data_IF_181820165284
#
_entry.id   IF_181820165284
#
_cell.length_a   1.000
_cell.length_b   1.000
_cell.length_c   1.000
_cell.angle_alpha   90.00
_cell.angle_beta   90.00
_cell.angle_gamma   90.00
#
_symmetry.space_group_name_H-M   'P 1'
#
loop_
_entity.id
_entity.type
_entity.pdbx_description
1 polymer ?
#
# COMPACT_ATOMS: atom_id res chain seq x y z
N UNK A 1 28.84 -22.17 15.90
CA UNK A 1 28.67 -22.20 14.45
C UNK A 1 27.11 -21.79 14.62
N UNK A 2 26.57 -20.98 14.01
CA UNK A 2 25.95 -20.20 13.38
C UNK A 2 25.01 -21.46 11.91
N UNK A 3 24.41 -21.85 12.03
CA UNK A 3 23.49 -22.65 10.70
C UNK A 3 22.96 -21.23 9.96
N UNK A 4 23.19 -21.12 8.87
CA UNK A 4 23.33 -20.40 7.96
C UNK A 4 22.24 -21.26 7.66
N UNK A 5 20.73 -20.51 8.13
CA UNK A 5 19.40 -21.10 7.46
C UNK A 5 19.43 -20.67 6.27
N UNK A 6 19.74 -21.43 5.31
CA UNK A 6 19.88 -21.43 3.71
C UNK A 6 17.83 -21.01 3.49
N UNK A 7 17.74 -19.78 2.84
CA UNK A 7 16.32 -19.57 2.37
C UNK A 7 15.95 -20.29 1.39
N UNK A 8 15.33 -21.34 0.94
CA UNK A 8 15.25 -22.21 -0.03
C UNK A 8 15.41 -21.11 -1.30
N UNK A 9 15.79 -21.77 -2.61
CA UNK A 9 15.77 -21.18 -3.69
C UNK A 9 14.66 -20.82 -4.22
N UNK A 10 14.18 -19.77 -4.89
CA UNK A 10 12.40 -19.91 -5.55
C UNK A 10 12.70 -20.45 -6.40
N UNK A 11 11.39 -21.39 -6.74
CA UNK A 11 10.88 -22.08 -7.53
C UNK A 11 10.12 -20.68 -8.53
N UNK A 12 9.47 -21.59 -9.82
CA UNK A 12 8.97 -21.13 -10.81
C UNK A 12 7.12 -19.90 -10.17
N UNK A 13 7.52 -19.01 -10.33
CA UNK A 13 6.66 -17.69 -9.99
C UNK A 13 6.92 -17.10 -8.69
N UNK A 14 7.78 -17.87 -7.85
CA UNK A 14 8.10 -17.31 -6.55
C UNK A 14 9.60 -16.51 -6.93
N UNK A 15 9.22 -15.53 -5.95
CA UNK A 15 10.43 -14.21 -5.62
C UNK A 15 10.63 -14.73 -3.92
N UNK A 16 12.19 -14.38 -3.56
CA UNK A 16 12.68 -14.36 -2.79
C UNK A 16 13.17 -12.70 -2.47
N UNK A 17 12.87 -12.22 -1.19
CA UNK A 17 13.00 -10.90 -1.16
C UNK A 17 13.49 -10.87 0.41
N UNK A 18 14.27 -9.35 0.33
CA UNK A 18 14.63 -9.06 1.69
C UNK A 18 14.24 -7.67 2.26
N UNK A 19 13.23 -7.98 3.55
CA UNK A 19 12.55 -7.10 3.43
C UNK A 19 13.51 -5.36 4.66
N UNK A 20 12.66 -4.63 4.46
CA UNK A 20 13.87 -3.87 4.65
C UNK A 20 12.87 -2.45 5.37
N UNK A 21 11.53 -2.26 5.72
CA UNK A 21 10.34 -1.67 5.90
C UNK A 21 9.27 -2.06 6.38
N UNK A 22 8.71 -2.22 7.26
CA UNK A 22 7.22 -2.41 7.82
C UNK A 22 6.14 -1.28 8.41
N UNK A 23 4.97 -1.40 7.38
CA UNK A 23 4.07 -0.13 8.06
C UNK A 23 2.66 -0.38 7.42
N UNK A 24 1.38 0.01 8.25
CA UNK A 24 0.10 -0.04 7.74
C UNK A 24 -0.41 -0.92 6.92
N UNK A 25 -0.25 -2.33 6.85
CA UNK A 25 -0.42 -3.18 6.30
C UNK A 25 0.54 -3.60 5.28
N UNK A 26 1.62 -3.00 4.95
CA UNK A 26 2.74 -3.25 3.85
C UNK A 26 3.83 -3.75 4.60
N UNK A 27 4.87 -3.84 3.22
CA UNK A 27 5.90 -4.46 3.92
C UNK A 27 7.26 -4.14 2.50
N UNK A 28 7.66 -2.90 2.83
CA UNK A 28 8.95 -3.27 1.48
C UNK A 28 10.38 -3.72 1.58
N UNK A 29 10.50 -3.82 0.55
CA UNK A 29 12.25 -4.81 0.42
C UNK A 29 12.66 -4.64 -1.14
N UNK A 30 13.49 -5.80 -1.06
CA UNK A 30 14.52 -5.83 -2.39
C UNK A 30 14.05 -7.07 -2.91
N UNK A 31 13.79 -7.34 -4.12
CA UNK A 31 14.35 -8.83 -4.86
C UNK A 31 15.35 -9.15 -4.22
N UNK A 32 15.66 -10.52 -3.71
CA UNK A 32 17.12 -10.88 -3.61
C UNK A 32 17.78 -12.11 -4.90
N UNK A 33 16.35 -12.81 -5.17
CA UNK A 33 16.99 -13.22 -6.00
C UNK A 33 14.93 -13.89 -6.89
N UNK A 34 15.45 -14.07 -8.01
CA UNK A 34 13.74 -14.76 -9.13
C UNK A 34 13.57 -16.04 -9.26
N UNK A 35 12.87 -16.45 -9.42
CA UNK A 35 12.53 -17.71 -9.87
C UNK A 35 12.17 -17.72 -11.24
N UNK A 36 12.37 -18.84 -11.85
CA UNK A 36 11.68 -18.70 -13.33
C UNK A 36 10.05 -18.16 -13.74
N UNK A 37 9.94 -17.90 -14.65
CA UNK A 37 8.74 -17.22 -15.03
C UNK A 37 8.23 -16.11 -14.04
N UNK A 38 8.79 -15.57 -13.24
CA UNK A 38 8.87 -14.11 -12.43
C UNK A 38 9.14 -13.01 -13.43
N UNK A 39 8.26 -12.62 -13.84
CA UNK A 39 8.36 -11.68 -15.30
C UNK A 39 7.83 -10.28 -14.84
N UNK A 40 8.97 -9.25 -15.06
CA UNK A 40 9.04 -8.33 -14.25
C UNK A 40 10.12 -7.86 -13.08
N UNK A 41 10.06 -9.05 -12.95
CA UNK A 41 11.09 -8.67 -11.40
C UNK A 41 12.42 -9.28 -11.42
N UNK A 42 13.38 -8.50 -11.57
CA UNK A 42 15.04 -8.87 -11.22
C UNK A 42 15.77 -8.39 -10.02
N UNK A 43 17.02 -9.24 -9.53
CA UNK A 43 17.13 -8.69 -8.35
C UNK A 43 17.98 -7.45 -8.10
N UNK A 44 17.67 -6.93 -6.83
CA UNK A 44 17.35 -5.55 -6.81
C UNK A 44 16.41 -4.57 -7.33
N UNK A 45 15.46 -5.22 -7.59
CA UNK A 45 14.09 -4.53 -7.41
C UNK A 45 13.84 -4.19 -6.46
N UNK A 46 13.43 -2.88 -6.10
CA UNK A 46 12.43 -2.05 -4.88
C UNK A 46 11.09 -2.76 -5.20
N UNK A 47 10.44 -3.87 -4.20
CA UNK A 47 9.18 -4.24 -4.10
C UNK A 47 8.59 -3.96 -2.84
N UNK A 48 6.95 -4.63 -3.05
CA UNK A 48 6.22 -4.10 -2.04
C UNK A 48 5.06 -5.04 -1.96
N UNK A 49 4.75 -5.67 -1.13
CA UNK A 49 3.93 -6.68 -0.63
C UNK A 49 2.89 -6.16 0.92
N UNK A 50 1.81 -7.50 1.37
CA UNK A 50 0.69 -7.09 1.86
C UNK A 50 1.85 -7.62 3.19
N UNK A 51 1.39 -6.87 4.33
CA UNK A 51 1.82 -7.44 5.79
C UNK A 51 0.91 -8.68 6.34
N UNK A 52 1.05 -9.69 6.37
CA UNK A 52 0.36 -10.83 7.38
C UNK A 52 0.21 -11.19 8.75
N UNK A 53 1.35 -10.44 9.24
CA UNK A 53 1.34 -10.33 10.40
C UNK A 53 2.62 -11.52 11.10
N UNK A 54 3.43 -11.86 10.11
CA UNK A 54 3.98 -13.13 10.53
C UNK A 54 5.59 -12.15 10.49
N UNK A 55 6.27 -13.07 11.70
CA UNK A 55 7.98 -12.09 11.80
C UNK A 55 9.16 -13.00 10.41
N UNK A 56 10.27 -12.19 10.23
CA UNK A 56 10.48 -12.42 9.11
C UNK A 56 12.06 -12.67 9.90
N UNK A 57 12.84 -13.87 8.87
CA UNK A 57 13.88 -14.10 8.68
C UNK A 57 14.63 -12.62 7.90
N UNK A 58 16.58 -12.73 7.90
CA UNK A 58 16.91 -11.88 6.71
C UNK A 58 16.04 -12.01 5.16
N UNK A 59 15.54 -13.29 4.71
CA UNK A 59 14.58 -13.34 3.46
C UNK A 59 13.44 -13.88 3.68
N UNK A 60 12.53 -13.58 2.85
CA UNK A 60 11.64 -14.31 2.51
C UNK A 60 11.12 -14.73 1.10
N UNK A 61 10.10 -16.02 1.33
CA UNK A 61 9.90 -16.38 -0.32
C UNK A 61 7.77 -16.22 -0.30
N UNK A 62 7.67 -15.04 -1.73
CA UNK A 62 6.76 -14.41 -1.94
C UNK A 62 6.20 -15.02 -3.14
N UNK A 63 5.01 -15.10 -3.52
CA UNK A 63 4.30 -15.50 -5.03
C UNK A 63 4.73 -14.01 -5.93
N UNK A 64 4.74 -14.15 -6.82
CA UNK A 64 5.20 -12.85 -7.75
C UNK A 64 3.86 -12.29 -7.85
N UNK A 65 2.13 -12.58 -7.53
CA UNK A 65 1.09 -11.91 -8.21
C UNK A 65 0.46 -11.31 -6.63
N UNK A 66 1.50 -11.64 -5.88
CA UNK A 66 1.56 -10.53 -4.44
C UNK A 66 2.65 -9.53 -4.12
N UNK A 67 3.25 -9.63 -4.59
CA UNK A 67 4.69 -8.70 -5.03
C UNK A 67 3.95 -7.26 -6.20
N UNK A 68 4.58 -6.35 -5.48
CA UNK A 68 4.28 -5.04 -6.27
C UNK A 68 5.69 -4.20 -6.44
N UNK A 69 5.97 -4.10 -7.70
CA UNK A 69 6.91 -3.32 -8.03
C UNK A 69 7.14 -1.34 -7.79
N UNK A 70 7.59 -1.18 -6.67
CA UNK A 70 8.13 0.33 -6.39
C UNK A 70 8.53 0.86 -7.24
N UNK A 71 8.11 2.29 -7.89
CA UNK A 71 8.50 3.00 -8.41
C UNK A 71 9.58 3.98 -7.70
N UNK A 72 10.60 3.87 -8.38
CA UNK A 72 12.10 4.66 -7.99
C UNK A 72 11.35 6.38 -7.26
N UNK A 73 10.77 6.66 -7.31
CA UNK A 73 10.39 8.53 -7.26
C UNK A 73 9.61 8.13 -5.90
N UNK A 74 9.07 7.20 -5.54
CA UNK A 74 8.37 6.81 -4.12
C UNK A 74 9.37 6.49 -3.07
N UNK A 75 9.50 7.35 -1.92
CA UNK A 75 10.12 6.51 -0.70
C UNK A 75 9.83 5.02 -0.13
N UNK A 76 10.50 4.54 0.73
CA UNK A 76 10.11 3.11 0.94
C UNK A 76 9.43 3.79 2.01
N UNK A 77 9.36 5.10 3.00
CA UNK A 77 8.43 5.94 3.85
C UNK A 77 7.02 5.39 3.40
N UNK A 78 6.89 6.35 2.61
CA UNK A 78 5.79 7.00 1.86
C UNK A 78 4.96 5.68 1.33
N UNK A 79 5.67 4.41 0.64
CA UNK A 79 4.70 3.15 0.47
C UNK A 79 4.31 2.70 2.15
N UNK A 80 5.04 2.45 3.16
CA UNK A 80 4.63 1.58 3.91
C UNK A 80 3.61 2.28 4.97
N UNK A 81 3.60 3.85 4.62
CA UNK A 81 2.35 4.94 5.29
C UNK A 81 1.21 4.66 4.20
N UNK A 82 1.45 5.29 3.06
CA UNK A 82 -0.04 5.52 2.04
C UNK A 82 -0.05 4.25 1.42
N UNK A 83 0.29 3.62 1.40
CA UNK A 83 -0.60 2.82 0.35
C UNK A 83 -1.67 1.39 0.86
N UNK A 84 -1.39 1.32 2.24
CA UNK A 84 -2.79 0.77 2.80
C UNK A 84 -4.10 2.13 2.53
N UNK A 85 -3.37 2.72 3.39
CA UNK A 85 -4.40 4.31 3.50
C UNK A 85 -4.74 4.71 1.93
N UNK A 86 -4.35 4.88 1.12
CA UNK A 86 -4.47 5.20 -0.32
C UNK A 86 -5.29 4.00 -1.02
N UNK A 87 -4.89 2.56 -1.10
CA UNK A 87 -6.11 2.07 -1.38
C UNK A 87 -7.66 2.02 -0.85
N UNK A 88 -7.70 1.78 0.53
CA UNK A 88 -8.80 2.25 0.81
C UNK A 88 -9.62 3.89 0.55
N UNK A 89 -9.18 5.13 0.65
CA UNK A 89 -9.10 5.98 0.13
C UNK A 89 -9.98 6.01 -1.15
N UNK A 90 -8.76 5.34 -2.34
CA UNK A 90 -9.24 5.06 -3.80
C UNK A 90 -10.71 4.28 -3.68
N UNK A 91 -10.74 3.16 -2.76
CA UNK A 91 -12.28 2.55 -2.94
C UNK A 91 -12.92 3.45 -2.55
N UNK A 92 -12.83 3.95 -1.45
CA UNK A 92 -13.95 4.95 -1.30
C UNK A 92 -14.84 6.08 -1.54
N UNK A 93 -13.80 6.80 -2.38
CA UNK A 93 -14.01 7.26 -3.99
C UNK A 93 -14.64 7.01 -5.03
N UNK A 94 -14.23 5.56 -4.83
CA UNK A 94 -14.84 5.08 -5.87
C UNK A 94 -16.27 4.73 -5.90
N UNK A 95 -16.38 3.95 -4.86
CA UNK A 95 -18.30 4.12 -4.43
C UNK A 95 -18.84 4.87 -3.82
N UNK A 96 -18.70 6.40 -3.84
CA UNK A 96 -19.69 7.00 -3.43
C UNK A 96 -19.76 8.26 -4.40
N UNK A 97 -20.79 8.47 -5.24
CA UNK A 97 -20.79 9.65 -6.53
C UNK A 97 -20.67 11.11 -5.30
N UNK A 98 -20.01 11.39 -5.87
CA UNK A 98 -19.82 13.38 -5.36
C UNK A 98 -19.69 14.15 -6.90
N UNK A 99 -20.25 15.15 -6.72
CA UNK A 99 -19.55 16.08 -8.34
C UNK A 99 -18.33 17.08 -7.52
N UNK A 100 -18.05 17.78 -8.68
CA UNK A 100 -17.60 18.83 -8.31
C UNK A 100 -18.48 19.93 -7.52
N UNK A 101 -17.86 20.40 -6.50
CA UNK A 101 -18.39 21.46 -5.68
C UNK A 101 -19.89 20.79 -5.25
N UNK A 102 -19.61 19.76 -4.72
CA UNK A 102 -20.41 18.89 -3.70
C UNK A 102 -19.57 19.35 -2.15
N UNK A 103 -20.37 19.69 -1.35
CA UNK A 103 -19.71 19.54 0.19
C UNK A 103 -19.67 18.49 0.37
N UNK A 104 -18.36 17.98 0.60
CA UNK A 104 -17.80 16.20 1.33
C UNK A 104 -17.79 16.10 2.77
N UNK A 105 -18.15 15.26 3.77
CA UNK A 105 -17.29 14.91 4.60
C UNK A 105 -16.73 13.71 5.04
N UNK A 106 -16.18 13.28 5.73
CA UNK A 106 -15.47 11.90 5.57
C UNK A 106 -15.05 11.57 7.27
N UNK A 107 -15.36 10.38 7.45
CA UNK A 107 -15.53 9.52 8.59
C UNK A 107 -14.91 8.40 8.66
N UNK A 108 -13.59 8.62 9.31
CA UNK A 108 -13.20 7.48 9.71
C UNK A 108 -12.10 7.36 10.94
N UNK A 109 -12.26 6.12 11.79
CA UNK A 109 -11.19 6.09 12.71
C UNK A 109 -9.66 5.96 12.69
N UNK A 110 -9.37 5.85 11.05
CA UNK A 110 -7.84 6.25 10.99
C UNK A 110 -7.50 7.66 10.22
N UNK A 111 -6.88 8.29 11.03
CA UNK A 111 -7.02 10.08 10.76
C UNK A 111 -6.34 10.04 9.40
N UNK A 112 -5.05 8.81 8.91
CA UNK A 112 -4.42 8.77 7.52
C UNK A 112 -5.36 8.66 6.80
N UNK A 113 -6.18 7.50 6.61
CA UNK A 113 -7.60 7.34 6.18
C UNK A 113 -8.23 8.85 5.88
N UNK A 114 -8.80 9.28 6.76
CA UNK A 114 -9.70 10.78 6.61
C UNK A 114 -8.81 11.30 6.01
N UNK A 115 -7.63 11.43 6.35
CA UNK A 115 -6.67 13.02 5.19
C UNK A 115 -6.67 12.43 3.91
N UNK A 116 -6.29 11.29 3.79
CA UNK A 116 -5.33 10.83 1.66
C UNK A 116 -7.31 10.74 1.30
N UNK A 117 -8.41 10.22 1.90
CA UNK A 117 -9.87 10.61 1.19
C UNK A 117 -9.85 11.66 0.95
N UNK A 118 -10.22 12.72 2.14
CA UNK A 118 -10.27 14.20 1.79
C UNK A 118 -9.45 14.57 1.26
N UNK A 119 -7.88 14.50 0.99
CA UNK A 119 -7.32 14.77 -0.26
C UNK A 119 -8.06 14.72 -1.87
N UNK A 120 -8.15 13.17 -1.85
CA UNK A 120 -8.26 12.62 -3.39
C UNK A 120 -9.80 13.32 -3.77
N UNK A 121 -10.67 13.67 -2.44
CA UNK A 121 -12.08 14.24 -3.20
C UNK A 121 -11.71 15.22 -3.61
N UNK A 122 -10.74 16.56 -2.38
CA UNK A 122 -10.73 17.89 -3.55
C UNK A 122 -9.79 17.82 -4.52
N UNK A 123 -9.21 16.61 -5.11
CA UNK A 123 -8.22 16.55 -6.15
C UNK A 123 -9.71 16.26 -7.34
N UNK A 124 -10.68 15.96 -6.73
CA UNK A 124 -11.31 15.16 -8.18
C UNK A 124 -12.94 16.02 -8.09
N UNK A 125 -12.76 17.59 -7.31
CA UNK A 125 -13.40 18.91 -7.14
C UNK A 125 -14.37 19.10 -5.72
N UNK A 126 -14.30 18.01 -4.80
CA UNK A 126 -15.59 18.14 -3.89
C UNK A 126 -14.27 19.71 -3.32
N UNK A 127 -15.69 19.96 -2.17
CA UNK A 127 -15.01 20.71 -0.93
C UNK A 127 -15.65 19.94 0.11
N UNK A 128 -14.44 19.72 1.14
CA UNK A 128 -14.24 19.33 2.34
C UNK A 128 -14.37 20.11 3.81
N UNK A 129 -15.62 19.44 3.97
CA UNK A 129 -16.70 20.55 5.30
C UNK A 129 -16.49 19.10 6.21
N UNK A 130 -16.37 19.84 7.52
CA UNK A 130 -16.60 19.24 8.83
C UNK A 130 -17.87 18.99 9.60
N UNK A 131 -19.09 19.65 9.19
CA UNK A 131 -19.79 19.75 9.51
C UNK A 131 -21.96 19.16 8.63
N UNK A 132 -21.79 20.40 8.05
CA UNK A 132 -23.42 19.85 7.17
C UNK A 132 -22.13 19.73 5.85
N UNK A 133 -23.01 18.90 5.44
CA UNK A 133 -22.41 18.04 3.92
C UNK A 133 -23.39 17.67 2.92
N UNK A 134 -23.60 17.41 1.65
CA UNK A 134 -23.74 17.05 0.51
C UNK A 134 -24.39 14.81 0.95
N UNK A 135 -22.73 14.80 0.89
CA UNK A 135 -22.64 13.60 0.87
C UNK A 135 -21.49 13.19 2.30
N UNK A 136 -21.91 12.38 3.56
CA UNK A 136 -21.13 11.56 3.66
C UNK A 136 -19.89 10.34 3.28
N UNK A 137 -18.96 10.57 3.80
CA UNK A 137 -18.42 9.16 3.27
C UNK A 137 -17.56 8.29 4.26
N UNK A 138 -18.36 7.16 4.90
CA UNK A 138 -18.05 6.18 5.86
C UNK A 138 -16.98 5.52 5.51
N UNK A 139 -15.97 5.17 6.39
CA UNK A 139 -15.32 4.15 6.16
C UNK A 139 -15.91 2.72 6.96
N UNK A 140 -16.51 2.12 6.17
CA UNK A 140 -17.01 0.49 6.34
C UNK A 140 -16.02 -0.28 6.01
N UNK A 141 -15.60 -0.80 7.42
CA UNK A 141 -15.33 -1.99 7.21
C UNK A 141 -15.03 -3.30 6.03
N UNK A 142 -15.93 -3.26 5.54
CA UNK A 142 -16.46 -4.06 4.58
C UNK A 142 -15.89 -3.58 3.71
N UNK A 143 -15.55 -2.55 3.06
CA UNK A 143 -15.08 -1.88 1.94
C UNK A 143 -13.28 -1.74 2.03
N UNK A 144 -13.13 -1.87 3.34
CA UNK A 144 -11.22 -1.75 3.81
C UNK A 144 -11.27 -3.56 3.68
N UNK A 145 -11.99 -4.55 4.22
CA UNK A 145 -11.73 -5.66 3.95
C UNK A 145 -11.35 -6.38 2.30
N UNK A 146 -12.39 -6.16 1.24
CA UNK A 146 -13.07 -6.01 -0.08
C UNK A 146 -11.45 -5.78 -0.73
N UNK A 147 -10.55 -4.37 -0.34
CA UNK A 147 -9.83 -3.97 -0.91
C UNK A 147 -8.87 -4.38 -0.22
N UNK A 148 -8.15 -4.98 0.89
CA UNK A 148 -7.67 -5.54 1.53
C UNK A 148 -7.33 -7.46 1.09
N UNK A 149 -8.28 -7.75 0.86
CA UNK A 149 -8.39 -9.33 0.68
C UNK A 149 -8.08 -9.51 -1.00
N UNK A 150 -8.16 -9.14 -1.40
CA UNK A 150 -8.20 -8.98 -3.12
C UNK A 150 -7.05 -9.39 -4.02
N UNK A 151 -6.64 -10.96 -4.02
CA UNK A 151 -5.33 -11.29 -4.58
C UNK A 151 -5.60 -10.71 -5.77
N UNK A 152 -4.56 -10.55 -6.68
CA UNK A 152 -3.65 -10.46 -7.79
C UNK A 152 -4.67 -8.75 -8.55
N UNK A 153 -5.23 -8.38 -7.62
CA UNK A 153 -5.73 -7.05 -8.33
C UNK A 153 -5.07 -5.64 -7.66
N UNK A 154 -4.48 -6.00 -6.57
CA UNK A 154 -3.45 -5.14 -5.81
C UNK A 154 -2.66 -4.20 -6.79
N UNK A 155 -1.60 -4.49 -7.65
CA UNK A 155 -0.90 -4.07 -8.49
C UNK A 155 -1.78 -3.16 -9.67
N UNK A 156 -3.08 -3.42 -10.09
CA UNK A 156 -3.83 -2.26 -10.63
C UNK A 156 -3.95 -1.24 -9.87
N UNK A 157 -4.60 -1.64 -8.44
CA UNK A 157 -4.91 -0.35 -7.28
C UNK A 157 -4.10 0.42 -7.14
N UNK A 158 -2.48 -0.22 -7.10
CA UNK A 158 -1.83 0.43 -6.61
C UNK A 158 -1.10 1.71 -7.34
N UNK A 159 -1.48 0.97 -9.02
CA UNK A 159 -1.11 1.88 -9.83
C UNK A 159 -1.80 3.42 -9.63
N UNK A 160 -3.04 3.57 -9.18
CA UNK A 160 -3.55 4.97 -9.16
C UNK A 160 -3.03 5.65 -7.65
N UNK A 161 -2.79 4.60 -6.81
CA UNK A 161 -2.52 5.46 -5.63
C UNK A 161 -0.68 6.23 -5.95
N UNK A 162 0.12 5.39 -6.98
CA UNK A 162 0.83 5.79 -6.92
C UNK A 162 1.03 7.25 -7.83
N UNK A 163 0.14 7.06 -9.01
CA UNK A 163 -0.36 8.10 -9.78
C UNK A 163 -0.59 9.21 -8.63
N UNK A 164 -1.23 9.29 -8.00
CA UNK A 164 -2.24 10.40 -7.30
C UNK A 164 -0.84 11.04 -6.19
N UNK A 165 -0.03 9.95 -5.59
CA UNK A 165 0.90 10.45 -5.27
C UNK A 165 1.74 11.42 -6.02
N UNK A 166 2.47 10.43 -7.14
CA UNK A 166 3.06 11.60 -8.33
C UNK A 166 2.78 12.90 -8.53
N UNK A 167 1.26 12.87 -8.53
CA UNK A 167 0.43 14.45 -8.99
C UNK A 167 0.60 15.10 -8.00
N UNK A 168 0.88 15.19 -6.88
CA UNK A 168 0.98 15.94 -5.52
C UNK A 168 -0.13 15.59 -4.50
N UNK A 169 -1.17 14.90 -5.39
CA UNK A 169 -2.57 14.36 -4.21
C UNK A 169 -2.63 14.90 -2.95
N UNK A 170 -1.18 14.07 -2.26
CA UNK A 170 -1.53 13.95 -1.19
C UNK A 170 -0.26 14.68 0.11
N UNK A 171 0.67 16.15 -0.93
CA UNK A 171 1.48 16.31 -0.40
C UNK A 171 1.22 17.50 1.06
N UNK A 172 0.09 17.66 1.12
CA UNK A 172 -0.09 18.31 2.35
C UNK A 172 -0.14 17.27 3.80
N UNK A 173 -0.54 15.78 3.11
CA UNK A 173 -0.79 15.21 3.95
C UNK A 173 0.44 14.11 4.85
N UNK A 174 1.13 14.17 6.14
CA UNK A 174 2.03 14.13 6.59
C UNK A 174 2.42 12.27 6.45
N UNK A 175 3.47 11.53 5.96
CA UNK A 175 4.06 10.41 6.32
C UNK A 175 4.06 9.90 7.86
N UNK A 176 3.54 8.93 8.09
CA UNK A 176 3.73 7.77 9.34
C UNK A 176 5.21 6.84 8.96
N UNK A 177 6.03 7.62 10.19
CA UNK A 177 7.43 6.63 10.12
C UNK A 177 6.48 5.01 9.84
N UNK A 178 7.69 4.09 9.24
CA UNK A 178 7.24 2.87 9.22
C UNK A 178 8.61 2.53 10.50
N UNK A 179 8.13 0.92 10.57
CA UNK A 179 9.35 0.33 11.77
C UNK A 179 10.05 -0.55 10.74
N UNK A 180 11.46 -1.05 11.49
CA UNK A 180 12.11 -2.23 10.44
C UNK A 180 11.33 -3.54 11.13
N UNK A 181 11.48 -4.02 9.85
CA UNK A 181 10.63 -5.73 10.35
C UNK A 181 11.12 -6.65 11.44
N UNK A 182 10.33 -7.24 12.13
CA UNK A 182 11.13 -7.39 13.50
C UNK A 182 11.77 -9.41 12.76
N UNK A 183 12.79 -9.24 13.21
CA UNK A 183 13.38 -10.69 12.92
C UNK A 183 13.44 -11.35 13.67
N UNK A 184 13.27 -12.30 13.54
CA UNK A 184 12.86 -14.09 14.40
C UNK A 184 14.49 -14.21 14.90
N UNK A 185 15.26 -14.19 15.89
CA UNK A 185 16.20 -13.96 16.57
C UNK A 185 16.72 -15.60 16.52
#
# INVERSE_FOLDING_TARGET
>A
MTAIRSVPRPTTGVLRLRPTLRGRGFVVGLVDAAGPDTNGFAPRDRVAWRDSGEEFGDLVLREQRDVLGVPRWISDEQVVSYLGPGLIARALVRTRPFGRGDDVRVDSADSLVTEMTAAWARSLGARIVDSAADLAIQDDTRVRRSVLAGHGRLAEAAVEVFQAIRQGVFDDVAPIAGAAPRVAA
#
